data_IF_635888651296
#
_entry.id   IF_635888651296
#
_cell.length_a   1.000
_cell.length_b   1.000
_cell.length_c   1.000
_cell.angle_alpha   90.00
_cell.angle_beta   90.00
_cell.angle_gamma   90.00
#
_symmetry.space_group_name_H-M   'P 1'
#
loop_
_entity.id
_entity.type
_entity.pdbx_description
1 polymer ?
#
# COMPACT_ATOMS: atom_id res chain seq x y z
N UNK A 1 29.55 2.34 48.09
CA UNK A 1 28.03 0.98 48.00
C UNK A 1 27.30 1.96 47.74
N UNK A 2 26.28 1.52 47.54
CA UNK A 2 25.75 0.69 46.16
C UNK A 2 25.51 1.07 44.83
N UNK A 3 25.96 0.68 43.69
CA UNK A 3 25.13 1.05 42.47
C UNK A 3 24.35 0.14 42.15
N UNK A 4 23.06 1.50 42.07
CA UNK A 4 21.70 0.71 41.65
C UNK A 4 21.76 1.33 39.54
N UNK A 5 22.30 0.46 38.91
CA UNK A 5 22.34 0.27 37.75
C UNK A 5 20.36 -0.09 36.79
N UNK A 6 19.83 1.07 36.17
CA UNK A 6 18.75 1.66 36.09
C UNK A 6 18.45 0.67 34.95
N UNK A 7 17.33 -0.41 35.52
CA UNK A 7 17.20 -1.42 34.49
C UNK A 7 16.00 -0.81 33.76
N UNK A 8 16.38 0.07 32.88
CA UNK A 8 15.26 0.40 31.61
C UNK A 8 15.90 0.17 30.21
N UNK A 9 16.77 -0.49 29.84
CA UNK A 9 17.15 -0.49 28.59
C UNK A 9 17.39 -2.00 28.24
N UNK A 10 16.57 -2.46 28.58
CA UNK A 10 16.09 -4.23 28.00
C UNK A 10 14.80 -4.48 27.42
N UNK A 11 13.98 -2.64 27.51
CA UNK A 11 12.38 -2.94 26.47
C UNK A 11 12.83 -2.61 25.60
N UNK A 12 13.40 -1.49 24.88
CA UNK A 12 13.74 -1.04 23.27
C UNK A 12 13.96 -1.65 22.27
N UNK A 13 14.06 -3.01 22.26
CA UNK A 13 14.32 -4.08 21.32
C UNK A 13 12.54 -4.32 20.19
N UNK A 14 11.75 -4.31 21.55
CA UNK A 14 10.26 -4.96 20.54
C UNK A 14 9.76 -3.97 20.29
N UNK A 15 9.77 -3.14 20.27
CA UNK A 15 9.03 -1.88 19.22
C UNK A 15 9.50 -1.75 18.18
N UNK A 16 11.09 -1.87 17.59
CA UNK A 16 11.43 -1.87 16.52
C UNK A 16 10.69 -2.91 15.21
N UNK A 17 9.72 -4.02 15.84
CA UNK A 17 9.64 -5.07 14.74
C UNK A 17 8.23 -4.35 13.53
N UNK A 18 7.27 -3.32 14.10
CA UNK A 18 6.16 -3.01 13.72
C UNK A 18 5.42 -2.54 12.42
N UNK A 19 6.30 -2.46 11.63
CA UNK A 19 6.12 -1.39 10.93
C UNK A 19 6.34 -1.70 9.23
N UNK A 20 7.10 -2.62 9.07
CA UNK A 20 7.58 -3.54 7.69
C UNK A 20 7.19 -4.67 7.20
N UNK A 21 6.37 -5.46 7.69
CA UNK A 21 5.68 -7.18 7.62
C UNK A 21 4.16 -6.53 6.73
N UNK A 22 3.89 -5.77 6.49
CA UNK A 22 2.29 -5.40 6.00
C UNK A 22 1.77 -6.68 4.71
N UNK A 23 2.41 -6.06 3.85
CA UNK A 23 1.93 -6.08 2.35
C UNK A 23 2.42 -7.22 1.58
N UNK A 24 3.07 -8.15 2.23
CA UNK A 24 3.44 -9.48 1.56
C UNK A 24 3.01 -10.56 2.39
N UNK A 25 2.82 -10.23 3.93
CA UNK A 25 2.10 -10.96 4.68
C UNK A 25 0.51 -10.97 4.72
N UNK A 26 0.08 -9.36 4.06
CA UNK A 26 -1.67 -9.44 3.67
C UNK A 26 -1.66 -10.66 1.95
N UNK A 27 -1.01 -9.94 1.72
CA UNK A 27 -0.97 -10.74 -0.06
C UNK A 27 -1.46 -12.30 0.53
N UNK A 28 -0.22 -12.77 1.22
CA UNK A 28 -0.24 -14.00 1.65
C UNK A 28 -1.73 -14.72 2.37
N UNK A 29 -2.11 -13.78 3.52
CA UNK A 29 -3.01 -13.92 3.93
C UNK A 29 -4.54 -13.89 2.66
N UNK A 30 -4.33 -12.89 1.90
CA UNK A 30 -5.52 -12.96 0.88
C UNK A 30 -5.70 -14.29 -0.13
N UNK A 31 -4.46 -14.56 -0.53
CA UNK A 31 -4.36 -15.55 -1.04
C UNK A 31 -4.52 -16.61 -0.43
N UNK A 32 -4.31 -17.38 0.70
CA UNK A 32 -4.52 -18.15 1.77
C UNK A 32 -6.37 -18.33 1.88
N UNK A 33 -6.70 -17.17 2.13
CA UNK A 33 -8.16 -16.82 2.43
C UNK A 33 -8.83 -17.42 1.07
N UNK A 34 -8.79 -17.19 -0.23
CA UNK A 34 -8.93 -17.82 -1.10
C UNK A 34 -8.88 -18.91 -1.55
N UNK A 35 -7.95 -19.90 -0.87
CA UNK A 35 -7.63 -21.06 -1.14
C UNK A 35 -8.00 -21.55 -0.08
N UNK A 36 -8.58 -21.60 0.75
CA UNK A 36 -9.09 -21.80 2.23
C UNK A 36 -9.59 -23.73 1.92
N UNK A 37 -10.54 -23.49 0.98
CA UNK A 37 -11.48 -24.78 0.62
C UNK A 37 -10.64 -25.92 -0.44
N UNK A 38 -9.08 -25.45 -0.64
CA UNK A 38 -8.48 -26.77 -1.39
C UNK A 38 -8.51 -27.91 -0.98
N UNK A 39 -8.85 -29.31 -1.48
CA UNK A 39 -9.26 -30.66 -1.19
C UNK A 39 -7.83 -30.80 -0.18
N UNK A 40 -6.43 -30.59 -0.63
CA UNK A 40 -5.25 -30.88 0.00
C UNK A 40 -4.19 -29.91 0.32
N UNK A 41 -2.96 -30.09 0.54
CA UNK A 41 -1.91 -29.09 0.56
C UNK A 41 -1.26 -28.62 -0.79
N UNK A 42 -1.14 -29.65 -1.87
CA UNK A 42 -0.64 -29.28 -2.79
C UNK A 42 -1.56 -28.92 -3.88
N UNK A 43 -2.59 -29.17 -3.54
CA UNK A 43 -3.81 -28.26 -4.21
C UNK A 43 -3.98 -26.44 -3.63
N UNK A 44 -3.55 -26.82 -2.42
CA UNK A 44 -3.93 -24.83 -1.78
C UNK A 44 -2.71 -24.52 -2.29
N UNK A 45 -1.00 -25.30 -2.35
CA UNK A 45 -0.12 -24.90 -2.94
C UNK A 45 -0.60 -23.93 -3.96
N UNK A 46 -0.65 -24.79 -4.77
CA UNK A 46 -0.88 -24.49 -6.53
C UNK A 46 -2.20 -23.86 -6.24
N UNK A 47 -3.14 -23.55 -5.97
CA UNK A 47 -4.21 -22.08 -5.98
C UNK A 47 -3.23 -20.96 -5.10
N UNK A 48 -2.73 -20.56 -4.47
CA UNK A 48 -1.71 -20.27 -3.49
C UNK A 48 -0.83 -19.45 -4.26
N UNK A 49 -0.14 -19.77 -5.47
CA UNK A 49 0.77 -19.67 -6.48
C UNK A 49 -0.14 -19.02 -7.27
N UNK A 50 -1.51 -19.10 -8.14
CA UNK A 50 -2.18 -18.76 -8.87
C UNK A 50 -2.24 -17.25 -8.56
N UNK A 51 -3.43 -17.03 -7.11
CA UNK A 51 -3.92 -15.87 -6.31
C UNK A 51 -2.69 -14.89 -5.82
N UNK A 52 -1.38 -15.50 -5.58
CA UNK A 52 -0.48 -14.22 -5.54
C UNK A 52 0.35 -13.67 -6.73
N UNK A 53 0.09 -14.31 -7.89
CA UNK A 53 0.25 -14.40 -9.06
C UNK A 53 0.00 -13.18 -9.45
N UNK A 54 -1.84 -12.99 -9.46
CA UNK A 54 -3.34 -12.17 -9.96
C UNK A 54 -2.78 -11.20 -8.88
N UNK A 55 -3.01 -11.17 -7.38
CA UNK A 55 -2.45 -10.10 -6.51
C UNK A 55 -1.32 -9.36 -7.19
N UNK A 56 -0.42 -9.71 -7.39
CA UNK A 56 0.79 -9.02 -7.97
C UNK A 56 0.25 -8.28 -9.02
N UNK A 57 -0.43 -8.85 -10.04
CA UNK A 57 -0.79 -8.10 -11.31
C UNK A 57 -1.91 -7.26 -11.54
N UNK A 58 -2.85 -7.46 -10.16
CA UNK A 58 -3.62 -5.83 -9.68
C UNK A 58 -2.90 -4.98 -9.25
N UNK A 59 -2.12 -5.20 -8.10
CA UNK A 59 -0.75 -4.39 -7.54
C UNK A 59 -0.23 -3.21 -8.14
N UNK A 60 0.39 -4.06 -9.58
CA UNK A 60 0.99 -3.74 -10.51
C UNK A 60 0.29 -2.72 -11.53
N UNK A 61 -1.04 -2.80 -11.90
CA UNK A 61 -1.99 -2.58 -12.67
C UNK A 61 -2.61 -0.60 -12.10
N UNK A 62 -2.61 -1.22 -10.57
CA UNK A 62 -3.13 -0.08 -9.34
C UNK A 62 -2.21 0.69 -9.69
N UNK A 63 -0.87 0.41 -9.19
CA UNK A 63 0.21 1.58 -9.41
C UNK A 63 0.16 2.18 -10.28
N UNK A 64 0.40 1.29 -11.89
CA UNK A 64 0.69 1.88 -13.22
C UNK A 64 -0.82 3.27 -13.60
N UNK A 65 -1.90 3.11 -12.84
CA UNK A 65 -3.25 3.71 -12.85
C UNK A 65 -3.08 5.10 -11.78
N UNK A 66 -2.00 4.75 -10.87
CA UNK A 66 -1.93 6.00 -9.76
C UNK A 66 -0.83 6.92 -10.39
N UNK A 67 -0.29 6.37 -10.98
CA UNK A 67 1.02 7.25 -11.99
C UNK A 67 0.29 8.00 -13.20
N UNK A 68 -0.74 6.91 -14.19
CA UNK A 68 -0.99 7.80 -15.32
C UNK A 68 -2.05 8.74 -14.70
N UNK A 69 -3.14 8.74 -13.32
CA UNK A 69 -3.83 9.62 -12.66
C UNK A 69 -2.85 11.03 -12.23
N UNK A 70 -1.40 10.64 -11.71
CA UNK A 70 -0.82 11.58 -11.20
C UNK A 70 -0.36 12.77 -12.43
N UNK A 71 0.34 11.97 -13.67
CA UNK A 71 0.62 12.52 -15.04
C UNK A 71 -0.45 12.98 -15.39
N UNK A 72 -1.58 12.76 -15.22
CA UNK A 72 -2.84 13.08 -16.00
C UNK A 72 -2.93 15.02 -15.71
N UNK A 73 -2.90 14.40 -14.03
CA UNK A 73 -3.58 16.08 -13.11
C UNK A 73 -2.39 16.78 -13.52
N UNK A 74 -0.45 16.66 -13.12
CA UNK A 74 0.09 17.84 -13.94
C UNK A 74 -0.19 18.20 -14.81
N UNK A 75 -0.45 17.62 -16.13
CA UNK A 75 -0.75 18.08 -17.41
C UNK A 75 -1.58 18.84 -17.13
N UNK A 76 -2.94 18.57 -16.63
CA UNK A 76 -3.84 19.42 -16.81
C UNK A 76 -3.44 20.80 -15.68
N UNK A 77 -2.52 20.61 -14.82
CA UNK A 77 -1.82 21.79 -14.25
C UNK A 77 -1.13 22.83 -15.01
N UNK A 78 -0.64 21.95 -15.71
CA UNK A 78 0.25 22.59 -16.76
C UNK A 78 -0.34 23.64 -17.95
N UNK A 79 -1.18 22.77 -18.46
CA UNK A 79 -2.09 23.46 -19.48
C UNK A 79 -3.15 24.86 -18.65
N UNK A 80 -3.25 24.95 -17.49
CA UNK A 80 -3.90 26.04 -16.60
C UNK A 80 -3.07 27.00 -16.52
N UNK A 81 -2.01 26.81 -15.79
CA UNK A 81 -0.44 27.71 -15.70
C UNK A 81 -0.29 28.23 -17.01
N UNK A 82 -0.02 27.54 -18.34
CA UNK A 82 0.04 28.14 -19.57
C UNK A 82 -1.03 28.96 -19.84
N UNK A 83 -2.34 29.12 -19.29
CA UNK A 83 -2.98 29.93 -19.45
C UNK A 83 -2.97 31.00 -18.96
N UNK A 84 -2.47 31.39 -18.09
CA UNK A 84 -1.91 32.75 -16.75
C UNK A 84 -2.62 32.40 -15.98
N UNK A 85 -3.34 31.16 -15.47
CA UNK A 85 -3.33 30.84 -13.99
C UNK A 85 -2.33 31.07 -13.13
N UNK A 86 -2.73 31.14 -11.90
CA UNK A 86 -1.44 31.20 -10.65
C UNK A 86 -1.29 29.90 -10.24
N UNK A 87 -0.08 29.54 -10.07
CA UNK A 87 0.10 28.22 -9.66
C UNK A 87 -1.04 27.23 -8.55
N UNK A 88 -0.89 28.29 -7.90
CA UNK A 88 -2.11 27.87 -6.49
C UNK A 88 -3.52 27.95 -7.08
N UNK A 89 -3.94 28.33 -8.59
CA UNK A 89 -5.49 28.64 -8.01
C UNK A 89 -5.35 27.21 -9.53
N UNK A 90 -4.04 26.78 -9.91
CA UNK A 90 -4.19 26.22 -11.15
C UNK A 90 -3.79 24.26 -10.65
N UNK A 91 -3.81 23.92 -9.47
CA UNK A 91 -3.26 22.87 -8.75
C UNK A 91 -4.39 22.02 -8.86
N UNK A 92 -3.99 21.14 -9.22
CA UNK A 92 -4.62 19.77 -9.70
C UNK A 92 -4.69 18.73 -8.71
N UNK A 93 -5.53 17.88 -8.16
CA UNK A 93 -5.72 16.75 -7.55
C UNK A 93 -6.25 15.22 -8.17
N UNK A 94 -5.47 14.16 -7.87
CA UNK A 94 -5.69 12.73 -8.20
C UNK A 94 -7.44 12.31 -7.45
N UNK A 95 -6.86 12.51 -6.04
CA UNK A 95 -8.77 12.36 -5.29
C UNK A 95 -9.63 13.26 -5.79
N UNK A 96 -10.48 12.85 -5.88
CA UNK A 96 -11.95 13.34 -6.34
C UNK A 96 -12.30 14.55 -5.21
N UNK A 97 -12.03 14.32 -4.17
CA UNK A 97 -12.35 14.56 -2.64
C UNK A 97 -14.09 14.75 -2.33
N UNK A 98 -14.85 13.24 -3.18
CA UNK A 98 -16.02 12.85 -3.16
C UNK A 98 -15.97 12.14 -2.00
N UNK A 99 -16.64 12.53 -1.02
CA UNK A 99 -16.48 11.41 0.16
C UNK A 99 -18.16 10.68 0.21
N UNK A 100 -18.36 9.66 -0.06
CA UNK A 100 -19.33 8.91 0.26
C UNK A 100 -20.09 9.11 1.07
N UNK A 101 -21.56 9.55 1.18
CA UNK A 101 -22.51 9.92 2.07
C UNK A 101 -22.56 8.60 3.16
N UNK A 102 -22.92 8.84 4.46
CA UNK A 102 -22.67 8.43 5.54
C UNK A 102 -23.86 7.05 5.53
#
# INVERSE_FOLDING_TARGET
MNKMIPMLALALPLLAGCVSTTAAESRQAEAYAHCSYAPGPDERARCMKTELALIEARDRKEADRAQADHEAAEHRQAVLEASGMSSNDAKQTVDSGLRTPD
#
